data_IF_224191335347
#
_entry.id   IF_224191335347
#
_cell.length_a   1.000
_cell.length_b   1.000
_cell.length_c   1.000
_cell.angle_alpha   90.00
_cell.angle_beta   90.00
_cell.angle_gamma   90.00
#
_symmetry.space_group_name_H-M   'P 1'
#
loop_
_entity.id
_entity.type
_entity.pdbx_description
1 polymer ?
#
# COMPACT_ATOMS: atom_id res chain seq x y z
N UNK A 1 -3.22 11.62 7.01
CA UNK A 1 -3.93 10.69 7.62
C UNK A 1 -4.46 8.77 6.97
N UNK A 2 -3.20 7.78 7.08
CA UNK A 2 -3.82 6.87 6.61
C UNK A 2 -4.37 5.07 7.56
N UNK A 3 -5.47 4.46 6.47
CA UNK A 3 -5.27 3.43 7.10
C UNK A 3 -4.74 2.13 6.98
N UNK A 4 -4.11 1.12 7.23
CA UNK A 4 -3.34 0.03 6.90
C UNK A 4 -3.85 -1.19 7.16
N UNK A 5 -4.53 -1.83 6.41
CA UNK A 5 -5.42 -3.34 6.23
C UNK A 5 -4.58 -4.36 5.75
N UNK A 6 -5.01 -5.51 6.42
CA UNK A 6 -4.29 -7.07 6.11
C UNK A 6 -5.53 -7.88 5.62
N UNK A 7 -5.52 -8.72 5.42
CA UNK A 7 -6.28 -9.96 5.62
C UNK A 7 -6.37 -10.52 4.24
N UNK A 8 -6.16 -9.33 3.19
CA UNK A 8 -6.20 -9.89 1.54
C UNK A 8 -5.05 -10.06 0.88
N UNK A 9 -4.47 -11.56 0.56
CA UNK A 9 -3.29 -11.92 0.42
C UNK A 9 -2.68 -11.42 -0.57
N UNK A 10 -3.86 -11.29 -1.87
CA UNK A 10 -2.94 -10.72 -2.82
C UNK A 10 -3.38 -9.36 -3.23
N UNK A 11 -3.36 -8.30 -2.34
CA UNK A 11 -4.01 -6.97 -2.26
C UNK A 11 -3.03 -6.39 -1.21
N UNK A 12 -1.99 -5.17 -2.57
CA UNK A 12 -0.65 -4.85 -1.90
C UNK A 12 -0.95 -3.25 -2.23
N UNK A 13 -1.87 -2.60 -2.86
CA UNK A 13 -2.18 -1.53 -3.06
C UNK A 13 -2.35 -0.28 -2.00
N UNK A 14 -2.20 1.02 -2.84
CA UNK A 14 -2.25 2.13 -1.82
C UNK A 14 -3.59 2.72 -2.57
N UNK A 15 -4.79 3.26 -2.19
CA UNK A 15 -5.72 4.42 -2.82
C UNK A 15 -5.96 5.54 -1.86
N UNK A 16 -6.06 6.55 -2.35
CA UNK A 16 -6.81 7.81 -1.59
C UNK A 16 -8.68 7.46 -2.21
N UNK A 17 -9.33 7.95 -1.27
CA UNK A 17 -10.28 7.91 -0.93
C UNK A 17 -11.35 9.61 -0.89
N UNK A 18 -10.47 10.04 -2.71
CA UNK A 18 -10.72 11.15 -2.89
C UNK A 18 -12.17 11.91 -2.90
N UNK A 19 -12.61 12.87 -3.16
CA UNK A 19 -13.90 13.18 -2.92
C UNK A 19 -14.95 13.57 -3.97
N UNK A 20 -14.03 13.11 -5.30
CA UNK A 20 -14.92 12.74 -6.76
C UNK A 20 -14.03 11.10 -7.21
N UNK A 21 -14.99 9.85 -6.59
CA UNK A 21 -14.86 9.01 -7.38
C UNK A 21 -15.80 8.43 -7.62
N UNK A 22 -16.47 8.27 -9.13
CA UNK A 22 -17.51 8.28 -9.87
C UNK A 22 -17.74 6.82 -10.09
N UNK A 23 -16.99 5.92 -9.36
CA UNK A 23 -16.83 4.56 -10.30
C UNK A 23 -16.90 3.35 -8.65
N UNK A 24 -17.02 4.46 -7.57
CA UNK A 24 -16.85 3.77 -6.26
C UNK A 24 -18.22 4.22 -5.65
N UNK A 25 -18.52 2.84 -4.19
CA UNK A 25 -19.51 3.79 -2.98
C UNK A 25 -18.73 3.31 -1.59
N UNK A 26 -18.66 4.34 -0.84
CA UNK A 26 -19.27 5.97 -1.52
C UNK A 26 -18.22 6.22 -2.65
N UNK A 27 -18.96 7.18 -3.43
CA UNK A 27 -18.71 8.09 -4.73
C UNK A 27 -17.96 9.12 -3.91
N UNK A 28 -18.05 9.47 -2.69
CA UNK A 28 -17.57 10.91 -2.43
C UNK A 28 -16.87 10.23 -0.80
N UNK A 29 -15.36 10.74 -0.90
CA UNK A 29 -14.50 10.37 -0.02
C UNK A 29 -14.00 11.76 0.63
N UNK A 30 -12.92 11.54 1.89
CA UNK A 30 -13.11 12.43 2.79
C UNK A 30 -11.19 12.50 3.19
N UNK A 31 -10.24 12.39 2.00
CA UNK A 31 -9.10 11.91 1.53
C UNK A 31 -8.54 10.94 2.51
N UNK A 32 -9.07 10.28 2.63
CA UNK A 32 -8.46 8.95 3.79
C UNK A 32 -7.00 8.30 2.86
N UNK A 33 -6.08 8.04 3.30
CA UNK A 33 -5.16 6.94 2.51
C UNK A 33 -5.52 5.53 2.81
N UNK A 34 -5.96 4.62 1.80
CA UNK A 34 -6.34 3.48 2.33
C UNK A 34 -5.16 2.48 1.64
N UNK A 35 -4.28 1.75 2.48
CA UNK A 35 -3.48 0.57 1.79
C UNK A 35 -4.03 -0.85 2.60
N UNK A 36 -3.39 -1.24 1.70
CA UNK A 36 -3.28 -3.06 2.01
C UNK A 36 -2.09 -3.75 2.33
N UNK A 37 -1.50 -4.47 3.10
CA UNK A 37 -0.25 -4.99 3.33
C UNK A 37 0.43 -6.26 2.78
N UNK A 38 -0.75 -7.05 2.10
CA UNK A 38 0.04 -8.34 1.69
C UNK A 38 -0.23 -9.41 2.37
N UNK A 39 0.22 -10.81 2.22
CA UNK A 39 0.61 -11.85 2.63
C UNK A 39 1.62 -11.98 3.50
N UNK A 40 1.43 -11.46 4.86
CA UNK A 40 2.67 -11.34 5.53
C UNK A 40 3.04 -12.57 6.15
N UNK A 41 3.95 -13.47 6.93
CA UNK A 41 4.35 -14.47 7.14
C UNK A 41 4.27 -15.63 6.21
N UNK A 42 3.55 -16.86 7.20
CA UNK A 42 4.13 -18.31 6.47
C UNK A 42 2.24 -18.59 6.39
N UNK A 43 1.65 -18.35 7.01
CA UNK A 43 -0.13 -18.83 7.54
C UNK A 43 -0.81 -18.32 6.05
N UNK A 44 -2.16 -19.19 6.36
CA UNK A 44 -3.13 -18.56 5.18
C UNK A 44 -3.29 -18.96 3.55
N UNK A 45 -3.78 -18.22 2.88
CA UNK A 45 -4.26 -18.72 1.58
C UNK A 45 -3.42 -17.96 0.36
N UNK A 46 -3.13 -19.18 -0.87
CA UNK A 46 -2.19 -18.38 -1.79
C UNK A 46 -0.85 -18.45 -1.76
N UNK A 47 -0.33 -18.47 -3.29
CA UNK A 47 1.28 -18.32 -3.44
C UNK A 47 1.57 -17.25 -3.67
N UNK A 48 0.82 -16.41 -3.62
CA UNK A 48 1.67 -14.55 -3.68
C UNK A 48 2.94 -14.58 -3.18
N UNK A 49 4.01 -13.68 -3.18
CA UNK A 49 5.39 -13.81 -2.92
C UNK A 49 5.09 -13.39 -1.88
N UNK A 50 5.58 -13.81 -0.84
CA UNK A 50 5.43 -13.01 0.92
C UNK A 50 6.47 -11.18 1.02
N UNK A 51 5.34 -10.71 1.70
CA UNK A 51 6.25 -9.67 1.86
C UNK A 51 5.19 -8.97 3.15
N UNK A 52 6.28 -7.76 4.08
CA UNK A 52 5.31 -6.74 5.03
C UNK A 52 5.54 -5.48 4.65
N UNK A 53 4.27 -4.95 5.36
CA UNK A 53 4.52 -3.28 4.36
C UNK A 53 4.97 -2.62 5.59
N UNK A 54 5.90 -2.17 5.38
CA UNK A 54 6.93 -1.36 5.87
C UNK A 54 6.31 0.22 6.10
N UNK A 55 6.13 1.26 7.29
CA UNK A 55 5.54 2.53 7.26
C UNK A 55 6.80 3.33 7.84
N UNK A 56 7.00 4.57 7.38
CA UNK A 56 8.57 5.03 7.52
C UNK A 56 7.72 6.18 7.79
N UNK A 57 8.06 6.59 9.10
CA UNK A 57 7.44 8.24 9.75
C UNK A 57 8.66 8.76 10.01
N UNK A 58 9.38 10.10 9.16
CA UNK A 58 10.02 10.98 9.63
C UNK A 58 9.43 12.25 10.49
N UNK A 59 10.51 12.14 11.52
CA UNK A 59 9.84 13.50 12.22
C UNK A 59 9.58 14.78 11.29
N UNK A 60 10.92 15.34 10.91
CA UNK A 60 10.93 16.43 10.08
C UNK A 60 9.89 16.42 8.90
N UNK A 61 8.91 15.53 8.84
CA UNK A 61 8.27 15.79 7.89
C UNK A 61 6.47 15.67 8.35
N UNK A 62 6.55 15.71 9.78
CA UNK A 62 5.23 15.37 10.40
C UNK A 62 4.10 16.21 10.14
N UNK A 63 5.07 17.57 9.71
CA UNK A 63 3.97 19.03 9.88
C UNK A 63 3.61 18.82 8.17
N UNK A 64 4.11 17.85 7.55
CA UNK A 64 3.30 18.54 6.25
C UNK A 64 2.36 17.01 6.60
N UNK A 65 2.19 16.23 7.26
CA UNK A 65 1.09 14.87 7.66
C UNK A 65 1.88 13.96 5.79
N UNK A 66 3.42 13.62 5.58
CA UNK A 66 3.89 12.99 4.91
C UNK A 66 4.35 11.51 5.29
N UNK A 67 4.68 10.66 4.57
CA UNK A 67 4.83 9.10 5.34
C UNK A 67 5.00 8.82 3.95
N UNK A 68 6.20 7.64 4.00
CA UNK A 68 6.42 6.73 3.05
C UNK A 68 6.21 5.27 3.45
N UNK A 69 5.67 4.30 2.23
CA UNK A 69 5.36 3.20 2.67
C UNK A 69 5.53 2.15 1.22
N UNK A 70 6.30 1.12 2.00
CA UNK A 70 6.16 -0.25 0.82
C UNK A 70 6.03 -1.56 0.95
N UNK A 71 6.24 -2.71 0.22
CA UNK A 71 6.01 -3.92 1.11
C UNK A 71 7.51 -4.29 0.55
N UNK A 72 8.18 -4.78 1.34
CA UNK A 72 9.69 -5.65 1.61
C UNK A 72 8.73 -7.12 1.31
N UNK A 73 9.56 -7.62 0.63
CA UNK A 73 9.54 -8.99 -0.30
C UNK A 73 10.79 -9.95 0.54
N UNK A 74 10.34 -10.97 0.38
CA UNK A 74 10.98 -12.11 1.40
C UNK A 74 12.73 -12.06 0.32
N UNK A 75 12.49 -11.85 -0.59
CA UNK A 75 13.80 -12.09 -1.80
C UNK A 75 14.52 -10.55 -1.05
N UNK A 76 13.92 -9.78 -0.58
CA UNK A 76 14.95 -8.19 -0.37
C UNK A 76 14.11 -7.25 -1.79
N UNK A 77 13.12 -7.60 -2.47
CA UNK A 77 12.61 -6.88 -3.17
C UNK A 77 11.40 -5.69 -2.69
N UNK A 78 11.23 -4.13 -3.34
CA UNK A 78 10.85 -3.66 -3.30
C UNK A 78 9.37 -3.90 -4.09
N UNK A 79 8.16 -3.69 -3.19
CA UNK A 79 6.98 -3.91 -4.08
C UNK A 79 5.66 -2.47 -3.45
N UNK A 80 5.30 -1.61 -4.66
CA UNK A 80 4.07 -0.42 -4.18
C UNK A 80 4.95 0.59 -3.17
N UNK A 81 5.99 1.10 -3.45
CA UNK A 81 6.75 1.77 -2.88
C UNK A 81 5.76 3.35 -3.24
N UNK A 82 5.20 3.93 -2.39
CA UNK A 82 4.58 5.30 -2.43
C UNK A 82 5.07 6.59 -1.22
N UNK A 83 4.36 7.49 -1.51
CA UNK A 83 4.32 8.87 0.00
C UNK A 83 3.23 8.53 -0.54
N UNK A 84 2.57 9.08 0.63
CA UNK A 84 1.32 9.49 1.77
C UNK A 84 1.51 10.84 1.65
N UNK A 85 1.14 11.96 1.23
CA UNK A 85 1.06 13.17 0.93
C UNK A 85 -0.09 13.68 0.67
N UNK A 86 0.03 15.47 0.24
CA UNK A 86 -1.33 15.65 -0.11
C UNK A 86 -1.17 15.50 -1.99
N UNK A 87 -0.19 15.51 -2.96
CA UNK A 87 0.11 15.09 -4.12
C UNK A 87 -0.88 13.39 -5.01
N UNK A 88 -0.43 12.19 -3.52
CA UNK A 88 -0.72 11.34 -3.80
C UNK A 88 -2.21 10.83 -4.16
N UNK A 89 -2.17 10.16 -4.87
CA UNK A 89 -3.38 10.01 -5.72
C UNK A 89 -3.78 10.77 -7.26
N UNK A 90 -2.72 12.01 -7.62
CA UNK A 90 -2.00 12.89 -8.75
C UNK A 90 -0.46 12.28 -8.97
N UNK A 91 -0.04 11.57 -8.29
CA UNK A 91 1.76 11.21 -8.60
C UNK A 91 1.52 10.19 -9.39
N UNK A 92 2.83 9.92 -9.86
CA UNK A 92 2.99 8.52 -11.29
C UNK A 92 3.87 7.56 -10.03
N UNK A 93 3.49 6.72 -10.19
CA UNK A 93 4.72 5.98 -9.17
C UNK A 93 4.83 3.96 -10.26
N UNK A 94 5.92 3.77 -9.93
CA UNK A 94 6.03 2.46 -10.86
C UNK A 94 5.20 1.59 -10.98
N UNK A 95 4.46 1.10 -11.94
CA UNK A 95 3.80 -0.54 -11.70
C UNK A 95 4.53 -1.57 -10.90
N UNK A 96 3.72 -2.40 -10.56
CA UNK A 96 4.10 -3.58 -9.45
C UNK A 96 4.03 -4.57 -9.75
N UNK A 97 5.05 -5.11 -9.85
CA UNK A 97 4.63 -6.89 -10.39
C UNK A 97 4.15 -7.83 -10.25
N UNK A 98 3.40 -8.63 -10.36
CA UNK A 98 2.75 -9.95 -9.83
C UNK A 98 3.63 -10.84 -9.35
N UNK A 99 3.81 -10.95 -8.28
CA UNK A 99 4.71 -12.00 -8.18
C UNK A 99 4.91 -13.11 -6.93
N UNK A 100 4.33 -13.95 -7.48
CA UNK A 100 4.62 -15.48 -6.82
C UNK A 100 5.71 -15.92 -5.54
N UNK A 101 5.38 -16.98 -4.69
CA UNK A 101 6.24 -17.47 -4.20
C UNK A 101 6.61 -18.74 -4.97
N UNK A 102 8.03 -18.72 -4.96
CA UNK A 102 8.43 -20.04 -5.45
C UNK A 102 8.35 -21.04 -4.56
N UNK A 103 8.10 -22.19 -5.18
CA UNK A 103 8.14 -23.46 -4.07
C UNK A 103 9.44 -23.80 -4.10
N UNK A 104 10.16 -23.86 -2.63
CA UNK A 104 11.22 -24.53 -2.38
C UNK A 104 11.15 -26.02 -2.86
#
# INVERSE_FOLDING_TARGET
>A
MAVFSGHDHGVDWCMKWSKDLRNNSPANGNGLNLCFNRHSGYGGYSDWARGARQIVIEEAKLGASELQTWIRLEDGSISGQVTLNSTYGTDRYPAVTKSKSTSL
#
